data_IF_892882940605
#
_entry.id   IF_892882940605
#
_cell.length_a   1.000
_cell.length_b   1.000
_cell.length_c   1.000
_cell.angle_alpha   90.00
_cell.angle_beta   90.00
_cell.angle_gamma   90.00
#
_symmetry.space_group_name_H-M   'P 1'
#
loop_
_entity.id
_entity.type
_entity.pdbx_description
1 polymer ?
#
# COMPACT_ATOMS: atom_id res chain seq x y z
N UNK A 1 11.39 -4.98 4.70
CA UNK A 1 9.86 -5.13 4.08
C UNK A 1 9.38 -4.74 2.47
N UNK A 2 10.39 -3.83 2.67
CA UNK A 2 10.40 -3.61 0.57
C UNK A 2 10.81 -4.25 -0.30
N UNK A 3 11.86 -5.16 -0.07
CA UNK A 3 11.95 -6.37 -1.12
C UNK A 3 10.85 -7.65 -1.26
N UNK A 4 10.14 -7.56 -0.09
CA UNK A 4 8.83 -8.25 0.32
C UNK A 4 7.82 -7.37 -0.77
N UNK A 5 7.80 -6.34 -0.98
CA UNK A 5 6.67 -5.49 -1.62
C UNK A 5 6.80 -5.72 -2.94
N UNK A 6 8.24 -5.39 -3.17
CA UNK A 6 8.54 -5.46 -4.41
C UNK A 6 8.02 -6.62 -5.28
N UNK A 7 8.50 -7.61 -4.62
CA UNK A 7 7.67 -9.11 -5.10
C UNK A 7 6.23 -9.40 -4.97
N UNK A 8 5.67 -8.89 -4.08
CA UNK A 8 3.97 -8.93 -4.17
C UNK A 8 3.77 -7.98 -5.62
N UNK A 9 3.90 -7.14 -5.84
CA UNK A 9 4.15 -6.09 -6.64
C UNK A 9 4.38 -6.97 -8.09
N UNK A 10 5.72 -7.47 -8.24
CA UNK A 10 6.13 -8.10 -9.40
C UNK A 10 5.20 -8.86 -9.73
N UNK A 11 4.24 -9.84 -8.46
CA UNK A 11 3.63 -10.67 -8.88
C UNK A 11 2.29 -10.62 -8.87
N UNK A 12 2.00 -9.39 -8.88
CA UNK A 12 0.47 -8.96 -9.05
C UNK A 12 0.27 -8.59 -10.56
N UNK A 13 1.56 -7.73 -10.90
CA UNK A 13 2.07 -7.35 -12.26
C UNK A 13 1.81 -8.30 -13.14
N UNK A 14 2.57 -9.26 -13.29
CA UNK A 14 2.41 -10.59 -14.08
C UNK A 14 1.16 -11.42 -14.00
N UNK A 15 0.53 -11.50 -12.73
CA UNK A 15 -1.03 -12.26 -12.90
C UNK A 15 -1.70 -11.36 -13.28
N UNK A 16 -1.53 -10.08 -12.92
CA UNK A 16 -2.82 -9.26 -14.40
C UNK A 16 -2.39 -9.60 -15.67
N UNK A 17 -1.45 -9.24 -16.15
CA UNK A 17 -0.63 -9.43 -17.20
C UNK A 17 -1.35 -11.01 -17.87
N UNK A 18 -1.71 -12.06 -17.04
CA UNK A 18 -2.05 -13.55 -18.09
C UNK A 18 -3.55 -13.52 -17.49
N UNK A 19 -3.81 -12.25 -16.62
CA UNK A 19 -5.36 -12.04 -16.26
C UNK A 19 -6.05 -11.56 -18.31
N UNK A 20 -5.13 -10.69 -18.29
CA UNK A 20 -5.74 -10.13 -19.31
C UNK A 20 -5.58 -10.52 -20.53
N UNK A 21 -4.57 -11.49 -20.80
CA UNK A 21 -4.12 -12.33 -21.83
C UNK A 21 -5.58 -13.18 -21.96
N UNK A 22 -5.78 -13.74 -21.00
CA UNK A 22 -6.87 -15.00 -20.81
C UNK A 22 -8.06 -14.19 -21.76
N UNK A 23 -8.35 -13.13 -20.93
CA UNK A 23 -9.77 -12.99 -21.21
C UNK A 23 -9.89 -11.95 -22.96
N UNK A 24 -8.44 -11.35 -23.21
CA UNK A 24 -8.33 -10.51 -24.36
C UNK A 24 -8.16 -11.24 -25.70
N UNK A 25 -7.16 -12.81 -25.62
CA UNK A 25 -6.93 -13.51 -26.70
C UNK A 25 -8.23 -14.66 -27.01
N UNK A 26 -9.35 -13.99 -27.38
CA UNK A 26 -10.33 -15.30 -27.52
C UNK A 26 -10.14 -16.49 -28.07
N UNK A 27 -9.82 -17.40 -27.62
CA UNK A 27 -9.26 -18.79 -28.53
C UNK A 27 -9.53 -19.88 -26.80
N UNK A 28 -10.98 -20.20 -26.58
CA UNK A 28 -11.61 -20.92 -25.59
C UNK A 28 -11.65 -22.24 -25.86
N UNK A 29 -10.16 -22.64 -24.77
CA UNK A 29 -10.30 -24.42 -24.27
C UNK A 29 -10.23 -24.23 -22.59
N UNK A 30 -11.44 -25.56 -22.34
CA UNK A 30 -11.31 -25.56 -21.04
C UNK A 30 -10.56 -25.58 -19.71
N UNK A 31 -9.38 -26.05 -20.43
CA UNK A 31 -8.43 -26.21 -20.09
C UNK A 31 -7.65 -24.74 -19.45
N UNK A 32 -7.98 -23.73 -19.95
CA UNK A 32 -7.63 -22.60 -19.95
C UNK A 32 -9.00 -21.53 -18.64
N UNK A 33 -9.59 -22.27 -18.20
CA UNK A 33 -10.59 -21.48 -17.51
C UNK A 33 -10.13 -22.12 -15.73
N UNK A 34 -9.69 -23.12 -15.80
CA UNK A 34 -8.90 -23.40 -14.51
C UNK A 34 -7.73 -22.72 -14.60
N UNK A 35 -7.25 -22.56 -15.18
CA UNK A 35 -5.58 -21.67 -15.21
C UNK A 35 -6.16 -20.39 -14.59
N UNK A 36 -7.04 -19.67 -15.59
CA UNK A 36 -7.41 -18.06 -15.07
C UNK A 36 -8.36 -18.00 -13.61
N UNK A 37 -9.11 -19.13 -13.28
CA UNK A 37 -9.03 -19.24 -12.05
C UNK A 37 -8.20 -19.26 -11.02
N UNK A 38 -7.07 -19.86 -10.94
CA UNK A 38 -5.85 -20.42 -10.29
C UNK A 38 -5.58 -18.90 -10.00
N UNK A 39 -4.96 -17.93 -11.65
CA UNK A 39 -4.47 -16.79 -11.52
C UNK A 39 -5.28 -15.43 -10.87
N UNK A 40 -6.24 -15.70 -11.04
CA UNK A 40 -7.21 -15.06 -10.53
C UNK A 40 -7.03 -15.55 -8.88
N UNK A 41 -7.21 -16.16 -7.75
CA UNK A 41 -7.09 -16.57 -6.77
C UNK A 41 -5.65 -15.93 -6.43
N UNK A 42 -4.70 -16.24 -7.19
CA UNK A 42 -3.22 -16.00 -6.87
C UNK A 42 -3.10 -14.64 -6.56
N UNK A 43 -3.75 -13.87 -7.69
CA UNK A 43 -3.77 -12.03 -7.89
C UNK A 43 -4.64 -11.71 -6.43
N UNK A 44 -5.61 -12.34 -6.01
CA UNK A 44 -6.48 -11.75 -5.04
C UNK A 44 -5.76 -11.58 -3.69
N UNK A 45 -5.15 -13.06 -3.46
CA UNK A 45 -4.16 -13.47 -2.72
C UNK A 45 -3.22 -12.26 -2.05
N UNK A 46 -2.28 -11.89 -3.79
CA UNK A 46 -1.25 -10.94 -3.39
C UNK A 46 -1.93 -9.68 -2.99
N UNK A 47 -3.19 -9.29 -3.97
CA UNK A 47 -3.62 -7.85 -3.44
C UNK A 47 -4.21 -7.71 -2.08
N UNK A 48 -4.62 -8.50 -1.82
CA UNK A 48 -5.08 -8.81 0.45
C UNK A 48 -3.86 -8.50 1.08
N UNK A 49 -2.74 -9.09 0.82
CA UNK A 49 -1.47 -8.63 1.62
C UNK A 49 -0.45 -7.47 1.24
N UNK A 50 -0.74 -7.70 0.09
CA UNK A 50 -0.48 -6.08 -0.15
C UNK A 50 -1.27 -4.56 0.36
N UNK A 51 -2.76 -4.54 -0.02
CA UNK A 51 -3.87 -3.91 1.17
C UNK A 51 -3.13 -3.96 2.82
N UNK A 52 -3.43 -5.35 3.10
CA UNK A 52 -3.28 -5.41 4.56
C UNK A 52 -2.13 -4.48 5.03
N UNK A 53 -0.82 -5.27 4.22
CA UNK A 53 0.11 -4.21 4.72
C UNK A 53 0.26 -2.48 4.81
N UNK A 54 -0.37 -2.02 3.74
CA UNK A 54 -0.47 -0.82 3.37
C UNK A 54 -1.42 0.08 4.72
N UNK A 55 -2.60 -0.94 5.15
CA UNK A 55 -3.26 -0.28 5.87
C UNK A 55 -2.73 -0.47 7.32
N UNK A 56 -1.43 -1.81 7.64
CA UNK A 56 -1.20 -1.37 8.79
C UNK A 56 -0.55 -0.19 8.81
N UNK A 57 0.87 0.09 8.09
CA UNK A 57 1.60 0.95 7.97
C UNK A 57 0.83 2.98 8.15
N UNK A 58 -0.41 2.69 7.62
CA UNK A 58 -1.46 4.03 7.91
C UNK A 58 -2.01 4.33 9.55
N UNK A 59 -2.33 2.69 9.69
CA UNK A 59 -3.14 2.76 11.32
C UNK A 59 -1.55 3.01 11.92
N UNK A 60 -0.71 2.34 11.77
CA UNK A 60 -0.03 2.40 13.10
C UNK A 60 0.69 4.05 12.95
N UNK A 61 0.74 4.92 11.81
CA UNK A 61 1.23 5.86 11.57
C UNK A 61 0.26 6.95 11.92
N UNK A 62 -0.98 6.50 11.89
CA UNK A 62 -1.98 7.75 12.54
C UNK A 62 -1.83 7.35 14.31
N UNK A 63 -1.87 6.31 14.46
CA UNK A 63 -2.09 5.77 16.50
C UNK A 63 -0.29 6.34 16.80
N UNK A 64 0.23 6.55 15.75
CA UNK A 64 1.60 7.30 16.46
C UNK A 64 1.71 8.54 16.75
N UNK A 65 0.86 9.20 15.65
CA UNK A 65 0.80 10.32 15.68
C UNK A 65 -0.56 10.95 16.91
N UNK A 66 -0.95 10.15 17.21
CA UNK A 66 -2.50 10.50 18.33
C UNK A 66 -2.21 10.69 19.32
N UNK A 67 -0.92 9.37 19.45
CA UNK A 67 0.26 9.23 20.93
C UNK A 67 1.14 10.31 20.88
N UNK A 68 1.47 11.20 20.42
CA UNK A 68 2.39 11.79 20.55
C UNK A 68 1.39 13.15 20.54
N UNK A 69 0.06 13.43 19.71
CA UNK A 69 -0.82 14.59 20.23
C UNK A 69 -0.88 14.53 22.03
N UNK A 70 -1.34 13.34 22.46
CA UNK A 70 -2.17 12.74 23.83
C UNK A 70 -0.71 13.51 24.74
N UNK A 71 0.54 12.59 24.64
CA UNK A 71 1.57 13.04 25.24
C UNK A 71 2.04 14.30 25.43
N UNK A 72 1.75 15.27 24.08
CA UNK A 72 2.07 16.54 24.51
C UNK A 72 0.66 17.47 25.39
N UNK A 73 0.00 16.82 25.42
CA UNK A 73 -1.02 17.64 25.93
C UNK A 73 -0.89 17.07 27.49
N UNK A 74 -0.48 15.45 28.06
CA UNK A 74 -0.33 15.61 29.17
C UNK A 74 0.95 16.04 30.33
N UNK A 75 1.89 16.51 28.68
CA UNK A 75 3.16 17.27 29.22
C UNK A 75 2.44 18.55 30.16
N UNK A 76 1.36 19.28 29.81
CA UNK A 76 0.98 20.58 30.32
C UNK A 76 0.57 19.92 31.47
N UNK A 77 0.39 19.16 32.06
CA UNK A 77 -0.67 18.60 33.55
C UNK A 77 0.60 18.76 34.18
N UNK A 78 1.58 17.99 33.93
CA UNK A 78 2.42 17.37 34.79
C UNK A 78 3.63 18.07 34.81
N UNK A 79 3.48 18.33 36.92
CA UNK A 79 4.69 19.60 37.39
C UNK A 79 5.75 18.96 37.49
N UNK A 80 6.04 17.86 36.89
CA UNK A 80 7.80 17.51 37.11
C UNK A 80 8.50 17.92 35.96
N UNK A 81 9.68 18.43 36.30
CA UNK A 81 10.04 18.77 35.45
C UNK A 81 11.26 18.29 34.49
N UNK A 82 11.90 16.79 35.02
CA UNK A 82 12.00 15.99 34.05
C UNK A 82 11.25 15.01 33.39
N UNK A 83 10.22 14.75 33.43
CA UNK A 83 9.14 14.25 32.59
C UNK A 83 8.52 15.27 31.83
N UNK A 84 8.20 16.32 32.15
CA UNK A 84 7.89 17.28 30.72
C UNK A 84 8.83 17.40 30.20
N UNK A 85 10.17 17.48 30.59
CA UNK A 85 11.94 17.91 29.27
C UNK A 85 11.39 16.64 28.61
N UNK A 86 11.06 15.53 28.91
CA UNK A 86 11.54 14.21 28.37
C UNK A 86 10.41 14.11 27.62
N UNK A 87 9.33 14.25 28.02
CA UNK A 87 7.68 13.92 27.15
C UNK A 87 8.40 15.32 25.98
N UNK A 88 8.38 16.56 25.86
CA UNK A 88 8.94 17.54 25.00
C UNK A 88 10.13 17.47 24.20
N UNK A 89 11.07 16.86 24.27
CA UNK A 89 12.09 16.21 23.26
C UNK A 89 11.35 14.96 22.53
N UNK A 90 10.31 14.35 23.20
CA UNK A 90 10.33 12.75 22.15
C UNK A 90 8.56 13.67 21.39
N UNK A 91 7.65 14.15 22.10
CA UNK A 91 6.99 15.15 21.30
C UNK A 91 7.67 15.75 19.73
N UNK A 92 8.83 16.31 20.02
CA UNK A 92 9.86 17.29 19.42
C UNK A 92 10.24 16.48 18.08
N UNK A 93 10.83 15.15 18.40
CA UNK A 93 10.93 14.16 17.37
C UNK A 93 9.65 13.42 16.64
N UNK A 94 8.82 13.19 17.35
CA UNK A 94 7.81 12.64 16.27
C UNK A 94 7.57 13.65 15.65
N UNK A 95 7.19 14.75 15.75
CA UNK A 95 6.62 16.22 15.07
C UNK A 95 7.84 16.20 13.84
N UNK A 96 9.09 16.49 14.28
CA UNK A 96 10.07 16.62 13.23
C UNK A 96 10.22 15.58 12.21
N UNK A 97 10.11 14.02 12.76
CA UNK A 97 10.04 12.69 12.12
C UNK A 97 9.33 11.65 12.33
N UNK A 98 7.91 12.23 11.96
CA UNK A 98 7.24 11.51 12.09
C UNK A 98 7.06 10.16 11.33
N UNK A 99 6.45 9.30 12.26
CA UNK A 99 6.62 7.09 11.88
C UNK A 99 6.32 7.01 10.38
N UNK A 100 7.16 7.46 9.36
CA UNK A 100 6.52 6.57 7.81
C UNK A 100 7.19 5.50 7.43
N UNK A 101 6.46 4.98 7.13
CA UNK A 101 7.20 3.55 5.97
C UNK A 101 7.14 3.58 5.30
N UNK A 102 8.47 3.91 4.61
CA UNK A 102 9.08 4.52 3.78
C UNK A 102 9.61 2.69 2.69
N UNK A 103 9.44 2.67 1.28
CA UNK A 103 9.77 1.53 0.91
C UNK A 103 11.28 2.24 -0.18
N UNK A 104 12.52 1.81 0.13
CA UNK A 104 13.85 2.44 -0.15
C UNK A 104 13.62 3.79 -0.45
N UNK A 105 13.02 4.45 0.04
CA UNK A 105 12.71 6.27 0.10
C UNK A 105 11.99 6.79 -0.89
N UNK A 106 11.78 5.56 -2.00
CA UNK A 106 10.82 6.16 -2.80
C UNK A 106 9.65 6.79 -3.00
N UNK A 107 8.67 5.46 -2.14
CA UNK A 107 7.65 5.75 -2.18
C UNK A 107 7.16 5.55 -0.49
N UNK A 108 5.79 5.99 -0.15
CA UNK A 108 5.63 6.28 1.28
C UNK A 108 4.26 5.13 1.47
N UNK A 109 4.35 4.11 2.58
CA UNK A 109 3.42 2.75 2.54
C UNK A 109 2.04 3.57 2.82
N UNK A 110 0.82 3.40 2.52
CA UNK A 110 -0.37 4.11 3.20
C UNK A 110 -1.65 4.39 2.38
N UNK A 111 -2.36 5.09 2.48
CA UNK A 111 -3.65 5.41 1.77
C UNK A 111 -3.79 6.00 0.24
N UNK A 112 -2.94 7.22 0.99
CA UNK A 112 -2.29 7.92 -0.31
C UNK A 112 -1.73 6.80 -2.03
N UNK A 113 -0.42 6.52 -0.66
CA UNK A 113 0.40 5.48 -1.96
C UNK A 113 -1.15 4.24 -2.83
N UNK A 114 -1.61 3.42 -2.00
CA UNK A 114 -2.90 2.89 -2.67
C UNK A 114 -3.82 3.33 -3.95
N UNK A 115 -4.77 4.55 -3.48
CA UNK A 115 -4.66 5.55 -4.51
C UNK A 115 -4.38 6.08 -5.72
N UNK A 116 -3.17 6.23 -5.39
CA UNK A 116 -2.38 6.29 -6.51
C UNK A 116 -1.86 5.36 -7.40
N UNK A 117 -1.80 3.82 -6.88
CA UNK A 117 -1.55 2.74 -7.73
C UNK A 117 -2.99 2.34 -8.32
N UNK A 118 -4.05 2.33 -7.51
CA UNK A 118 -5.27 2.15 -8.26
C UNK A 118 -5.62 2.62 -9.47
N UNK A 119 -5.29 4.02 -9.57
CA UNK A 119 -5.38 4.87 -10.71
C UNK A 119 -4.50 4.71 -11.80
N UNK A 120 -3.14 4.41 -11.37
CA UNK A 120 -2.45 4.38 -12.40
C UNK A 120 -2.96 2.96 -13.15
N UNK A 121 -3.28 2.00 -12.45
CA UNK A 121 -3.75 0.03 -13.26
C UNK A 121 -5.05 1.02 -14.13
N UNK A 122 -6.22 1.69 -13.29
CA UNK A 122 -6.91 2.15 -14.23
C UNK A 122 -6.53 2.91 -15.76
N UNK A 123 -5.53 4.02 -15.66
CA UNK A 123 -5.16 4.58 -16.76
C UNK A 123 -4.60 3.69 -17.82
N UNK A 124 -3.63 2.81 -17.58
CA UNK A 124 -3.19 1.57 -18.30
C UNK A 124 -4.68 0.90 -18.89
N UNK A 125 -5.37 0.12 -17.63
CA UNK A 125 -6.62 -0.89 -18.58
C UNK A 125 -7.00 0.31 -19.52
N UNK A 126 -7.91 1.74 -19.78
CA UNK A 126 -8.27 2.48 -20.58
C UNK A 126 -7.30 2.47 -21.51
N UNK A 127 -5.90 2.65 -21.37
CA UNK A 127 -5.09 2.93 -22.84
C UNK A 127 -4.97 1.83 -23.24
N UNK A 128 -5.02 0.24 -23.11
CA UNK A 128 -5.12 -0.71 -23.20
C UNK A 128 -6.61 -1.06 -24.54
N UNK A 129 -7.61 -0.74 -23.82
CA UNK A 129 -8.68 -1.03 -24.10
C UNK A 129 -8.98 0.36 -25.52
N UNK A 130 -8.77 1.45 -25.68
CA UNK A 130 -8.43 2.02 -26.48
C UNK A 130 -7.75 2.03 -27.65
N UNK A 131 -6.56 1.66 -27.35
CA UNK A 131 -5.51 0.92 -28.51
C UNK A 131 -5.98 -0.36 -29.17
N UNK A 132 -7.26 -1.05 -28.52
CA UNK A 132 -7.93 -2.52 -29.06
C UNK A 132 -9.21 -1.99 -29.80
N UNK A 133 -9.59 -1.12 -29.49
CA UNK A 133 -11.50 0.09 -29.88
C UNK A 133 -10.75 0.59 -31.12
N UNK A 134 -9.39 1.13 -31.38
CA UNK A 134 -9.04 2.04 -32.77
C UNK A 134 -8.43 0.88 -33.75
N UNK A 135 -8.71 -0.44 -33.56
CA UNK A 135 -7.51 -1.52 -34.29
C UNK A 135 -9.19 -2.71 -35.14
#
# INVERSE_FOLDING_TARGET
MTFKMAYYFGMIAIDLREILYAILINNYVKCRIMSAVVFFLWFSYNVFKFLLINYLCEIVSIKARTTADLLNKLSYFTCDVEIHETISQFSLQIVHAPLRFCGIGLFRFGFKFLYMFIMNIATVLVIIIQARAKK
#
